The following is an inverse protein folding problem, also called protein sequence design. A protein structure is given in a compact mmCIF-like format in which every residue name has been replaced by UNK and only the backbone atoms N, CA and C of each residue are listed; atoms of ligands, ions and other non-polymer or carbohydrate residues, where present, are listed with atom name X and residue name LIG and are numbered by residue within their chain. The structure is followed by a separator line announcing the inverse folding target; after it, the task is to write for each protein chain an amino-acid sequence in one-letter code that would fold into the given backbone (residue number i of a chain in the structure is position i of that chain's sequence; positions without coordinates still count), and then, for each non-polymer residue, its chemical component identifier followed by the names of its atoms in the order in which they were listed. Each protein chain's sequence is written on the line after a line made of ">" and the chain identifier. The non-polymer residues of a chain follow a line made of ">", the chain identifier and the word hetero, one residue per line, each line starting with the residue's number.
data_IF_559651173499
#
_entry.id   IF_559651173499
#
_cell.length_a   1.000
_cell.length_b   1.000
_cell.length_c   1.000
_cell.angle_alpha   90.00
_cell.angle_beta   90.00
_cell.angle_gamma   90.00
#
_symmetry.space_group_name_H-M   'P 1'
#
loop_
_entity.id
_entity.type
_entity.pdbx_description
1 polymer ?
#
# COMPACT_ATOMS: atom_id res chain seq x y z
N UNK A 1 17.95 3.49 4.80
CA UNK A 1 16.85 2.85 5.35
C UNK A 1 16.65 2.21 4.06
N UNK A 2 15.61 2.67 3.09
CA UNK A 2 15.34 2.47 1.95
C UNK A 2 16.34 1.03 1.28
N UNK A 3 17.23 1.39 0.75
CA UNK A 3 17.90 0.52 0.27
C UNK A 3 18.37 -1.09 0.59
N UNK A 4 18.50 -0.71 2.46
CA UNK A 4 18.59 -2.17 2.46
C UNK A 4 17.26 -2.94 2.48
N UNK A 5 15.93 -2.36 2.94
CA UNK A 5 14.42 -2.90 2.40
C UNK A 5 14.46 -3.34 1.13
N UNK A 6 14.65 -2.32 0.35
CA UNK A 6 14.90 -2.84 -0.93
C UNK A 6 15.26 -3.82 -1.57
N UNK A 7 16.43 -4.25 -0.54
CA UNK A 7 17.24 -5.37 -1.21
C UNK A 7 17.10 -6.78 -0.05
N UNK A 8 16.02 -6.55 0.40
CA UNK A 8 15.62 -7.45 1.44
C UNK A 8 16.45 -8.18 2.70
N UNK A 9 17.47 -6.77 3.22
CA UNK A 9 18.76 -6.72 4.01
C UNK A 9 18.15 -6.59 5.27
N UNK A 10 17.40 -6.73 5.58
CA UNK A 10 16.62 -6.35 7.33
C UNK A 10 15.49 -7.85 7.93
N UNK A 11 15.52 -7.82 9.22
CA UNK A 11 15.21 -8.56 9.78
C UNK A 11 13.45 -8.33 10.27
N UNK A 12 13.69 -6.46 10.51
CA UNK A 12 12.71 -5.79 10.81
C UNK A 12 12.91 -4.75 10.67
N UNK A 13 11.38 -3.89 10.22
CA UNK A 13 11.77 -2.88 9.53
C UNK A 13 10.07 -2.21 9.61
N UNK A 14 10.25 -1.03 10.38
CA UNK A 14 9.22 -0.22 10.15
C UNK A 14 8.94 0.95 8.91
N UNK A 15 7.94 0.85 8.53
CA UNK A 15 7.20 0.90 6.74
C UNK A 15 6.47 1.48 6.98
N UNK A 16 5.95 2.99 6.55
CA UNK A 16 4.34 3.43 6.06
C UNK A 16 4.49 3.00 4.36
N UNK A 17 3.06 2.96 4.38
CA UNK A 17 2.65 2.97 2.81
C UNK A 17 1.71 3.73 2.33
N UNK A 18 1.66 4.28 1.27
CA UNK A 18 0.10 5.19 1.26
C UNK A 18 -0.14 5.09 -0.58
N UNK A 19 -1.30 4.72 -0.37
CA UNK A 19 -2.12 4.23 -1.57
C UNK A 19 -2.34 5.59 -2.74
N UNK A 20 -2.10 4.91 -3.78
CA UNK A 20 -1.50 5.64 -5.02
C UNK A 20 -3.05 5.95 -5.08
N UNK A 21 -4.22 5.74 -5.16
CA UNK A 21 -6.19 5.68 -5.76
C UNK A 21 -6.55 5.17 -4.27
N UNK A 22 -7.90 5.65 -4.32
CA UNK A 22 -9.23 5.06 -3.42
C UNK A 22 -9.57 3.84 -3.81
N UNK A 23 -9.08 2.85 -4.49
CA UNK A 23 -9.30 1.73 -5.51
C UNK A 23 -8.58 0.62 -4.38
N UNK A 24 -9.30 -0.11 -3.27
CA UNK A 24 -8.41 -1.19 -2.66
C UNK A 24 -7.59 -2.15 -3.16
N UNK A 25 -7.82 -2.49 -4.49
CA UNK A 25 -6.67 -2.99 -5.40
C UNK A 25 -5.45 -2.83 -5.32
N UNK A 26 -4.70 -1.26 -5.14
CA UNK A 26 -3.89 -0.60 -4.94
C UNK A 26 -3.07 -0.81 -3.93
N UNK A 27 -4.33 -1.20 -2.81
CA UNK A 27 -3.14 -1.95 -1.27
C UNK A 27 -2.82 -3.44 -1.91
N UNK A 28 -3.71 -4.16 -2.15
CA UNK A 28 -3.78 -5.60 -2.38
C UNK A 28 -2.65 -5.68 -3.46
N UNK A 29 -2.62 -5.22 -4.64
CA UNK A 29 -1.58 -5.62 -5.52
C UNK A 29 0.13 -4.67 -4.82
N UNK A 30 0.16 -4.42 -3.91
CA UNK A 30 1.29 -3.84 -3.41
C UNK A 30 1.50 -4.61 -2.17
N UNK A 31 1.03 -5.31 -1.29
CA UNK A 31 1.31 -5.77 0.00
C UNK A 31 1.23 -7.28 0.11
N UNK A 32 -0.25 -7.89 -1.06
CA UNK A 32 -0.25 -9.06 -0.83
C UNK A 32 -0.03 -9.79 -2.12
N UNK A 33 -0.52 -9.32 -3.19
CA UNK A 33 0.44 -9.46 -4.80
C UNK A 33 2.01 -9.60 -4.91
N UNK A 34 2.06 -11.11 -4.99
CA UNK A 34 3.80 -11.64 -5.48
C UNK A 34 4.17 -12.08 -6.37
N UNK A 35 4.30 -11.53 -8.07
CA UNK A 35 4.34 -12.39 -9.44
C UNK A 35 5.12 -13.83 -9.24
N UNK A 36 6.50 -13.62 -8.72
CA UNK A 36 7.81 -14.21 -8.66
C UNK A 36 8.46 -13.57 -7.63
N UNK A 37 8.65 -14.54 -6.37
CA UNK A 37 9.18 -14.14 -5.19
C UNK A 37 10.82 -14.36 -5.14
N UNK A 38 11.52 -14.96 -6.28
CA UNK A 38 12.99 -15.33 -6.34
C UNK A 38 13.86 -13.87 -6.49
N UNK A 39 14.87 -14.00 -5.76
CA UNK A 39 15.65 -12.80 -5.56
C UNK A 39 15.87 -11.77 -7.63
N UNK A 40 16.25 -13.11 -8.16
CA UNK A 40 16.48 -12.76 -9.73
C UNK A 40 15.64 -12.25 -10.03
N UNK A 41 14.41 -12.41 -10.13
CA UNK A 41 12.85 -11.92 -10.57
C UNK A 41 12.88 -10.23 -10.65
N UNK A 42 13.88 -9.72 -9.65
CA UNK A 42 14.08 -8.64 -8.83
C UNK A 42 12.89 -7.28 -9.18
N UNK A 43 11.43 -7.97 -8.71
CA UNK A 43 10.34 -7.44 -8.54
C UNK A 43 10.20 -6.01 -7.36
N UNK A 44 11.06 -5.53 -7.50
CA UNK A 44 11.59 -4.34 -6.63
C UNK A 44 10.39 -3.21 -6.25
N UNK A 45 9.34 -3.23 -7.35
CA UNK A 45 8.33 -2.48 -7.13
C UNK A 45 7.05 -2.83 -6.56
N UNK A 46 6.78 -4.41 -5.94
CA UNK A 46 6.01 -5.20 -5.02
C UNK A 46 6.83 -5.52 -3.87
N UNK A 47 6.76 -4.37 -2.61
CA UNK A 47 6.28 -4.54 -1.11
C UNK A 47 6.80 -5.82 -0.70
N UNK A 48 5.34 -6.72 -1.05
CA UNK A 48 5.33 -8.25 -0.89
C UNK A 48 6.60 -8.69 -1.06
N UNK A 49 7.17 -8.69 -2.47
CA UNK A 49 8.62 -9.11 -2.67
C UNK A 49 9.72 -8.30 -2.14
N UNK A 50 9.48 -6.95 -1.64
CA UNK A 50 10.42 -6.69 -0.89
C UNK A 50 11.20 -7.27 0.87
N UNK A 51 9.54 -7.63 0.81
CA UNK A 51 9.62 -8.21 2.69
C UNK A 51 9.20 -9.80 2.14
N UNK A 52 9.59 -10.63 1.04
CA UNK A 52 9.73 -12.29 0.49
C UNK A 52 8.20 -12.60 0.88
N UNK A 53 7.20 -12.30 1.14
CA UNK A 53 6.11 -12.61 1.09
C UNK A 53 5.04 -13.12 0.10
N UNK A 54 5.30 -14.04 -0.06
CA UNK A 54 4.59 -15.05 -1.07
C UNK A 54 3.62 -16.11 -1.15
N UNK A 55 2.12 -15.85 -1.40
CA UNK A 55 1.21 -17.03 -1.46
C UNK A 55 0.20 -17.20 -2.82
N UNK A 56 0.32 -18.03 -3.10
CA UNK A 56 0.06 -17.99 -4.35
C UNK A 56 -1.64 -18.25 -4.45
N UNK A 57 -1.85 -18.88 -3.27
CA UNK A 57 -3.90 -18.53 -3.21
C UNK A 57 -4.26 -17.26 -2.86
N UNK A 58 -3.28 -16.07 -2.40
CA UNK A 58 -3.36 -14.76 -2.20
C UNK A 58 -3.76 -14.28 -3.06
N UNK A 59 -2.27 -14.38 -4.30
CA UNK A 59 -2.46 -13.72 -5.59
C UNK A 59 -4.21 -13.91 -6.33
N UNK A 60 -4.05 -15.32 -6.51
CA UNK A 60 -4.97 -15.67 -7.42
C UNK A 60 -6.51 -14.70 -6.37
N UNK A 61 -6.55 -14.71 -5.19
CA UNK A 61 -7.60 -14.14 -4.98
C UNK A 61 -7.44 -12.75 -4.92
N UNK A 62 -6.67 -12.11 -5.11
CA UNK A 62 -6.21 -10.49 -5.63
C UNK A 62 -6.89 -10.10 -7.05
N UNK A 63 -6.40 -11.48 -8.05
CA UNK A 63 -6.71 -11.51 -9.29
C UNK A 63 -8.29 -11.41 -9.20
N UNK A 64 -8.90 -12.04 -8.85
CA UNK A 64 -10.25 -12.73 -8.81
C UNK A 64 -10.89 -11.46 -8.29
N UNK A 65 -10.54 -10.57 -7.13
CA UNK A 65 -11.06 -9.39 -6.72
C UNK A 65 -10.98 -7.87 -7.48
N UNK A 66 -9.70 -8.25 -8.71
CA UNK A 66 -10.29 -7.15 -9.69
C UNK A 66 -11.11 -7.00 -10.58
N UNK A 67 -11.62 -8.01 -10.78
CA UNK A 67 -12.23 -8.91 -11.76
C UNK A 67 -13.94 -8.87 -11.56
N UNK A 68 -13.57 -8.81 -10.11
CA UNK A 68 -15.62 -8.85 -9.67
C UNK A 68 -16.31 -8.05 -10.25
N UNK A 69 -17.24 -7.59 -10.60
CA UNK A 69 -17.88 -6.44 -10.90
C UNK A 69 -19.14 -5.84 -10.04
N UNK A 70 -19.31 -6.80 -8.80
CA UNK A 70 -20.45 -6.55 -8.10
C UNK A 70 -19.89 -5.93 -7.28
N UNK A 71 -20.30 -4.55 -6.90
CA UNK A 71 -19.45 -3.83 -6.07
C UNK A 71 -19.13 -4.51 -4.42
N UNK A 72 -20.50 -5.02 -3.90
CA UNK A 72 -20.59 -5.11 -2.57
C UNK A 72 -19.39 -6.88 -2.03
N UNK A 73 -19.62 -7.42 -3.35
CA UNK A 73 -19.33 -8.77 -3.29
C UNK A 73 -17.73 -8.53 -3.69
N UNK A 74 -17.16 -7.58 -4.53
CA UNK A 74 -15.90 -7.04 -4.44
C UNK A 74 -15.09 -6.31 -3.07
N UNK A 75 -16.24 -5.50 -2.33
CA UNK A 75 -15.53 -5.15 -1.34
C UNK A 75 -15.38 -6.00 -0.24
N UNK A 76 -16.05 -6.91 -0.20
CA UNK A 76 -15.89 -8.17 0.88
C UNK A 76 -14.90 -8.84 0.85
N UNK A 77 -14.48 -9.47 -0.64
CA UNK A 77 -13.32 -9.81 -1.13
C UNK A 77 -12.35 -9.24 -0.77
N UNK A 78 -12.09 -8.15 -0.83
CA UNK A 78 -10.83 -6.78 -0.04
C UNK A 78 -11.07 -7.23 1.02
N UNK A 79 -11.70 -7.26 2.01
CA UNK A 79 -11.91 -7.21 3.55
C UNK A 79 -11.58 -8.55 3.53
N UNK A 80 -11.77 -9.58 3.24
CA UNK A 80 -11.55 -10.74 3.61
C UNK A 80 -10.21 -11.09 3.51
N UNK A 81 -9.49 -10.45 1.88
CA UNK A 81 -8.06 -10.25 1.52
C UNK A 81 -7.12 -9.95 2.90
N UNK A 82 -7.60 -8.78 3.02
CA UNK A 82 -7.26 -7.89 4.75
C UNK A 82 -7.20 -8.87 6.17
N UNK A 83 -7.92 -9.44 6.13
CA UNK A 83 -7.97 -10.28 7.19
C UNK A 83 -7.24 -11.68 7.03
N UNK A 84 -7.11 -12.06 6.00
CA UNK A 84 -6.27 -12.93 5.95
C UNK A 84 -4.89 -12.59 6.25
N UNK A 85 -4.06 -11.34 5.84
CA UNK A 85 -3.03 -11.29 5.70
C UNK A 85 -2.73 -10.58 6.72
N UNK A 86 -4.03 -9.73 7.42
CA UNK A 86 -3.41 -9.52 9.19
C UNK A 86 -3.26 -11.09 10.07
N UNK A 87 -4.06 -11.76 9.40
CA UNK A 87 -3.44 -13.19 10.18
C UNK A 87 -2.22 -13.85 9.61
N UNK A 88 -2.19 -14.10 8.67
CA UNK A 88 -0.86 -14.94 8.34
C UNK A 88 0.63 -14.32 7.52
N UNK A 89 0.10 -13.19 6.78
CA UNK A 89 1.04 -12.49 6.27
C UNK A 89 2.40 -11.90 7.24
N UNK A 90 3.18 -11.17 6.60
CA UNK A 90 4.51 -11.01 7.37
C UNK A 90 4.27 -9.56 8.19
N UNK A 91 3.05 -8.84 8.33
CA UNK A 91 3.11 -7.79 8.92
C UNK A 91 2.16 -7.24 9.95
N UNK A 92 2.86 -6.74 11.39
CA UNK A 92 2.22 -6.33 12.36
C UNK A 92 1.68 -4.59 11.75
N UNK A 93 0.28 -4.77 11.55
CA UNK A 93 -0.09 -3.35 11.41
C UNK A 93 -0.64 -2.29 12.45
N UNK A 94 0.25 -1.36 12.75
CA UNK A 94 0.02 -0.42 14.04
C UNK A 94 -0.84 0.67 14.18
N UNK A 95 -1.14 1.23 12.86
CA UNK A 95 -1.95 2.17 12.78
C UNK A 95 -2.11 2.54 11.90
N UNK A 96 -3.24 3.19 11.25
CA UNK A 96 -3.36 4.56 10.34
C UNK A 96 -3.04 6.08 10.11
N UNK A 97 -2.17 6.65 9.62
CA UNK A 97 -1.80 8.21 10.07
C UNK A 97 -2.94 8.98 9.50
N UNK A 98 -2.46 10.05 10.47
CA UNK A 98 -3.59 10.80 9.72
C UNK A 98 -2.24 12.30 9.65
N UNK A 99 -2.30 13.08 8.58
CA UNK A 99 -1.24 13.87 7.95
C UNK A 99 -1.76 15.64 8.67
N UNK A 100 -0.38 15.86 9.66
CA UNK A 100 -0.62 17.09 10.23
C UNK A 100 0.18 17.85 9.51
N UNK A 101 -0.12 19.31 9.26
CA UNK A 101 0.42 20.39 8.24
C UNK A 101 0.60 21.69 9.38
N UNK A 102 1.51 22.35 9.80
CA UNK A 102 1.69 23.49 10.64
C UNK A 102 1.75 24.24 8.95
N UNK A 103 1.47 25.61 9.22
CA UNK A 103 0.97 26.43 8.14
C UNK A 103 0.96 27.83 8.77
N UNK A 104 1.67 28.68 8.28
CA UNK A 104 2.03 30.28 8.62
C UNK A 104 0.77 30.96 8.21
N UNK A 105 0.51 32.11 8.91
CA UNK A 105 -1.12 32.86 9.18
C UNK A 105 -1.09 33.41 7.64
N UNK A 106 0.00 33.85 6.63
CA UNK A 106 0.03 34.34 5.32
C UNK A 106 -0.31 33.16 4.66
N UNK A 107 -0.84 31.87 4.97
CA UNK A 107 -1.38 30.73 3.65
C UNK A 107 -2.93 31.13 4.22
N UNK A 108 -3.48 31.74 3.22
CA UNK A 108 -5.13 32.20 2.95
C UNK A 108 -5.59 30.69 2.23
N UNK A 109 -5.33 29.69 1.49
CA UNK A 109 -5.42 28.69 1.33
C UNK A 109 -4.40 27.97 1.04
N UNK A 110 -4.72 26.52 1.49
CA UNK A 110 -4.24 25.49 1.01
C UNK A 110 -4.85 24.41 0.42
N UNK A 111 -4.19 23.96 -0.54
CA UNK A 111 -4.85 22.53 -1.34
C UNK A 111 -4.05 21.67 -1.84
N UNK A 112 -4.85 20.33 -1.04
CA UNK A 112 -3.89 18.87 -1.36
C UNK A 112 -5.09 17.97 -1.63
N UNK A 113 -4.61 16.95 -1.57
CA UNK A 113 -5.85 16.09 -2.13
C UNK A 113 -5.27 14.46 -1.43
N UNK A 114 -6.35 13.43 -1.16
CA UNK A 114 -5.92 12.43 -0.42
C UNK A 114 -4.88 11.31 -0.70
N UNK A 115 -4.07 11.83 -2.01
CA UNK A 115 -3.39 10.96 -2.44
C UNK A 115 -1.62 12.17 -2.46
N UNK A 116 -1.19 11.80 -0.81
CA UNK A 116 -0.44 13.08 0.09
C UNK A 116 -0.06 13.91 -1.38
N UNK A 117 -0.73 14.22 -2.07
CA UNK A 117 0.01 15.68 -3.03
C UNK A 117 -0.20 17.32 -3.11
N UNK A 118 0.52 18.18 -3.16
CA UNK A 118 0.80 19.32 -2.90
C UNK A 118 0.75 20.16 -3.78
N UNK A 119 -0.54 21.06 -4.53
CA UNK A 119 -0.37 21.82 -5.51
C UNK A 119 0.12 23.13 -5.48
N UNK A 120 1.20 23.13 -5.11
CA UNK A 120 2.00 24.55 -4.83
C UNK A 120 1.81 25.51 -5.56
N UNK A 121 1.31 25.65 -6.87
CA UNK A 121 0.62 26.47 -7.62
C UNK A 121 -0.70 27.29 -7.28
N UNK A 122 -1.82 26.29 -6.80
CA UNK A 122 -2.82 26.58 -6.11
C UNK A 122 -2.84 27.51 -4.50
N UNK A 123 -1.70 27.26 -4.11
CA UNK A 123 -1.65 27.94 -2.63
C UNK A 123 -1.37 29.60 -3.29
N UNK A 124 -2.14 30.14 -1.80
CA UNK A 124 -2.70 31.69 -1.97
C UNK A 124 -2.25 32.05 -0.61
N UNK A 125 -1.11 32.97 -0.50
CA UNK A 125 -0.82 34.31 0.26
C UNK A 125 -1.76 34.71 1.34
#
# INVERSE_FOLDING_TARGET
>A
MFSKVNARAFDTAFVGWNSGSTDPHTMASRLVYNPDNRLEARNTAYPSWRHGYFDAKMNQKVEEALFQKDLQKRAQMYADLQRELMQKGPYAFIYQKYDVIAMTSNIKKWVWNSAPRIFYSKIEK
#
